data_IF_084324850025
#
_entry.id   IF_084324850025
#
_cell.length_a   1.000
_cell.length_b   1.000
_cell.length_c   1.000
_cell.angle_alpha   90.00
_cell.angle_beta   90.00
_cell.angle_gamma   90.00
#
_symmetry.space_group_name_H-M   'P 1'
#
loop_
_entity.id
_entity.type
_entity.pdbx_description
1 polymer ?
#
# COMPACT_ATOMS: atom_id res chain seq x y z
N UNK A 1 -16.78 21.99 24.08
CA UNK A 1 -15.47 21.33 23.26
C UNK A 1 -15.80 20.01 23.34
N UNK A 2 -16.39 19.18 22.66
CA UNK A 2 -16.63 17.82 22.62
C UNK A 2 -15.44 16.71 21.83
N UNK A 3 -14.63 16.02 23.27
CA UNK A 3 -13.53 15.65 22.83
C UNK A 3 -14.01 14.31 21.60
N UNK A 4 -13.05 14.36 20.33
CA UNK A 4 -13.12 13.99 19.31
C UNK A 4 -12.76 12.69 19.71
N UNK A 5 -13.75 11.63 20.21
CA UNK A 5 -13.47 9.89 20.84
C UNK A 5 -12.83 9.49 19.41
N UNK A 6 -11.41 8.77 19.70
CA UNK A 6 -11.08 8.02 19.05
C UNK A 6 -11.27 6.72 18.86
N UNK A 7 -11.57 5.87 18.30
CA UNK A 7 -11.75 4.30 17.78
C UNK A 7 -10.40 3.71 17.92
N UNK A 8 -10.45 2.33 18.10
CA UNK A 8 -9.73 1.30 17.39
C UNK A 8 -10.09 0.90 16.27
N UNK A 9 -9.17 0.81 15.65
CA UNK A 9 -9.54 0.36 14.16
C UNK A 9 -8.05 -0.74 14.07
N UNK A 10 -8.35 -1.93 13.28
CA UNK A 10 -7.54 -3.02 12.93
C UNK A 10 -6.71 -2.64 12.38
N UNK A 11 -5.31 -3.14 12.32
CA UNK A 11 -4.60 -2.77 11.31
C UNK A 11 -3.35 -3.74 11.04
N UNK A 12 -2.59 -4.23 9.57
CA UNK A 12 -1.50 -4.64 9.56
C UNK A 12 -0.62 -3.63 8.73
N UNK A 13 0.43 -3.52 9.78
CA UNK A 13 1.48 -2.37 9.06
C UNK A 13 2.50 -3.69 8.54
N UNK A 14 2.96 -3.53 8.04
CA UNK A 14 4.40 -3.90 6.54
C UNK A 14 5.48 -3.00 6.58
N UNK A 15 6.43 -3.65 7.20
CA UNK A 15 7.93 -2.79 6.83
C UNK A 15 8.97 -4.16 5.89
N UNK A 16 10.22 -3.49 6.28
CA UNK A 16 10.78 -5.03 5.53
C UNK A 16 11.54 -5.91 6.50
N UNK A 17 11.24 -5.15 7.93
CA UNK A 17 12.11 -6.11 8.74
C UNK A 17 11.23 -6.94 9.66
N UNK A 18 9.50 -6.41 9.56
CA UNK A 18 8.79 -7.15 10.55
C UNK A 18 7.44 -6.39 9.85
N UNK A 19 6.54 -7.55 10.06
CA UNK A 19 4.91 -7.44 9.95
C UNK A 19 4.19 -7.16 11.58
N UNK A 20 3.09 -6.33 11.66
CA UNK A 20 2.88 -5.93 12.75
C UNK A 20 1.05 -5.65 12.66
N UNK A 21 0.46 -7.12 13.45
CA UNK A 21 -0.75 -7.04 13.86
C UNK A 21 -1.28 -5.94 14.74
N UNK A 22 -1.99 -5.02 14.63
CA UNK A 22 -2.59 -3.94 15.76
C UNK A 22 -3.55 -3.29 16.03
N UNK A 23 -3.75 -2.49 16.69
CA UNK A 23 -4.73 -1.45 16.27
C UNK A 23 -4.24 -0.31 16.54
N UNK A 24 -4.37 0.89 15.77
CA UNK A 24 -4.55 2.11 15.51
C UNK A 24 -5.63 3.08 16.24
N UNK A 25 -5.93 3.97 17.05
CA UNK A 25 -6.28 4.86 17.58
C UNK A 25 -7.07 5.81 16.27
N UNK A 26 -7.82 6.20 15.77
CA UNK A 26 -8.15 6.78 14.27
C UNK A 26 -9.28 8.04 15.12
N UNK A 27 -9.53 9.36 14.74
CA UNK A 27 -10.80 9.96 14.54
C UNK A 27 -12.13 9.59 13.10
N UNK A 28 -13.16 9.15 13.81
CA UNK A 28 -14.10 8.44 12.69
C UNK A 28 -13.64 9.87 11.17
N UNK A 29 -14.20 9.19 10.01
CA UNK A 29 -13.93 9.62 9.05
C UNK A 29 -12.40 9.88 8.48
N UNK A 30 -11.05 10.10 9.54
CA UNK A 30 -9.86 9.89 9.08
C UNK A 30 -9.88 8.85 7.83
N UNK A 31 -8.82 8.98 7.21
CA UNK A 31 -8.24 8.00 6.54
C UNK A 31 -7.14 7.31 6.49
N UNK A 32 -6.66 6.48 6.80
CA UNK A 32 -4.91 5.70 6.45
C UNK A 32 -4.04 6.28 5.94
N UNK A 33 -4.37 6.49 4.77
CA UNK A 33 -3.27 7.91 4.01
C UNK A 33 -2.95 8.83 4.70
N UNK A 34 -4.29 9.72 4.70
CA UNK A 34 -4.08 11.21 6.00
C UNK A 34 -3.63 10.50 7.29
N UNK A 35 -3.33 9.59 8.42
CA UNK A 35 -2.56 9.36 8.91
C UNK A 35 -1.15 9.59 9.11
N UNK A 36 -0.45 9.06 8.24
CA UNK A 36 0.04 8.19 7.62
C UNK A 36 0.96 9.36 7.19
N UNK A 37 0.20 10.03 6.30
CA UNK A 37 1.14 11.61 5.92
C UNK A 37 1.04 13.17 6.56
N UNK A 38 0.19 12.56 8.00
CA UNK A 38 0.11 13.73 8.92
C UNK A 38 1.79 13.74 10.03
N UNK A 39 2.48 14.56 9.40
CA UNK A 39 3.73 15.08 9.44
C UNK A 39 3.98 15.49 11.32
N UNK A 40 2.83 15.41 12.27
CA UNK A 40 2.84 16.43 13.53
C UNK A 40 3.53 14.66 14.65
N UNK A 41 3.72 13.79 13.88
CA UNK A 41 4.31 12.57 14.46
C UNK A 41 5.23 11.41 13.21
N UNK A 42 6.23 11.02 13.94
CA UNK A 42 7.19 10.70 13.22
C UNK A 42 6.83 8.83 13.31
N UNK A 43 6.24 8.84 14.72
CA UNK A 43 6.05 7.12 14.97
C UNK A 43 4.20 7.06 14.61
N UNK A 44 4.28 5.81 14.10
CA UNK A 44 2.90 5.25 14.29
C UNK A 44 2.85 4.43 15.98
N UNK A 45 1.98 5.29 16.27
CA UNK A 45 1.37 4.78 17.87
C UNK A 45 0.46 3.21 17.65
N UNK A 46 0.57 2.17 17.92
CA UNK A 46 -0.23 1.20 18.09
C UNK A 46 -0.45 0.42 19.89
N UNK A 47 -1.60 -0.45 19.75
CA UNK A 47 -2.34 -1.01 20.41
C UNK A 47 -2.49 -2.35 20.48
N UNK A 48 -2.28 -3.32 21.44
CA UNK A 48 -2.57 -4.75 21.26
C UNK A 48 -1.34 -4.87 20.04
N UNK A 49 -0.19 -5.07 19.84
CA UNK A 49 0.75 -5.44 18.86
C UNK A 49 1.04 -6.73 18.98
N UNK A 50 0.90 -7.51 17.69
CA UNK A 50 1.43 -8.58 17.90
C UNK A 50 2.60 -8.88 16.02
N UNK A 51 4.06 -8.80 16.79
CA UNK A 51 5.16 -8.72 15.64
C UNK A 51 5.30 -10.07 15.52
N UNK A 52 5.77 -9.76 14.07
CA UNK A 52 5.74 -11.38 13.05
C UNK A 52 6.79 -10.78 12.43
N UNK A 53 7.80 -11.92 11.54
CA UNK A 53 8.60 -11.78 10.56
C UNK A 53 8.09 -11.01 9.75
N UNK A 54 9.24 -10.68 8.87
CA UNK A 54 8.16 -10.14 7.30
C UNK A 54 7.99 -11.10 6.30
N UNK A 55 6.51 -11.04 6.35
CA UNK A 55 5.86 -11.95 5.56
C UNK A 55 4.29 -11.42 4.74
N UNK A 56 4.13 -11.47 3.61
CA UNK A 56 3.03 -11.08 2.88
C UNK A 56 1.98 -12.38 3.37
N UNK A 57 2.50 -13.20 3.14
CA UNK A 57 0.87 -14.81 3.86
C UNK A 57 0.04 -14.18 4.51
N UNK A 58 -1.24 -14.09 4.44
CA UNK A 58 -2.38 -14.03 5.34
C UNK A 58 -2.99 -15.34 5.87
N UNK A 59 -3.13 -15.63 7.26
CA UNK A 59 -2.84 -15.31 8.45
C UNK A 59 -1.23 -15.28 8.39
N UNK A 60 -0.30 -14.66 9.23
CA UNK A 60 1.27 -15.28 9.76
C UNK A 60 0.97 -16.51 10.05
N UNK A 61 2.26 -17.09 9.81
CA UNK A 61 2.24 -18.78 10.52
C UNK A 61 2.57 -18.47 11.71
N UNK A 62 2.37 -19.18 12.90
CA UNK A 62 2.21 -18.95 14.37
C UNK A 62 4.24 -18.75 14.61
N UNK A 63 4.58 -19.91 14.32
CA UNK A 63 6.75 -19.87 14.08
C UNK A 63 6.66 -18.38 13.94
N UNK A 64 6.47 -17.49 13.17
CA UNK A 64 6.83 -16.40 12.49
C UNK A 64 6.37 -15.01 13.70
N UNK A 65 5.66 -15.38 14.58
CA UNK A 65 5.06 -14.40 15.85
C UNK A 65 6.58 -14.72 16.85
N UNK A 66 7.11 -13.30 17.19
CA UNK A 66 8.28 -12.79 17.68
C UNK A 66 8.12 -12.13 18.94
N UNK A 67 6.64 -11.17 19.27
CA UNK A 67 6.26 -10.43 20.59
C UNK A 67 5.12 -10.34 20.68
N UNK A 68 4.69 -9.95 21.63
CA UNK A 68 3.29 -9.18 21.79
C UNK A 68 3.42 -8.18 22.91
N UNK A 69 2.85 -6.79 22.53
CA UNK A 69 2.78 -5.73 23.26
C UNK A 69 1.93 -5.12 23.28
N UNK A 70 1.63 -4.78 24.53
CA UNK A 70 -0.18 -3.30 24.87
C UNK A 70 0.40 -2.40 23.75
N UNK A 71 1.55 -2.00 23.76
CA UNK A 71 2.07 -0.92 22.98
C UNK A 71 3.21 -1.17 21.93
N UNK A 72 3.27 -0.34 20.73
CA UNK A 72 4.46 -0.48 20.06
C UNK A 72 3.91 0.73 19.54
N UNK A 73 5.20 1.59 19.02
CA UNK A 73 5.36 2.56 17.95
C UNK A 73 6.51 2.36 17.14
N UNK A 74 5.33 2.58 15.91
CA UNK A 74 6.52 2.07 14.58
C UNK A 74 6.52 3.23 13.88
N UNK A 75 7.99 3.65 13.42
CA UNK A 75 8.53 4.67 12.37
C UNK A 75 7.41 4.63 11.42
N UNK A 76 7.16 5.62 10.88
CA UNK A 76 6.09 6.33 9.42
C UNK A 76 7.42 5.97 8.46
N UNK A 77 8.81 6.48 8.45
CA UNK A 77 9.54 6.20 7.52
C UNK A 77 10.09 4.53 7.05
N UNK A 78 9.25 3.51 7.81
CA UNK A 78 10.36 2.46 7.93
C UNK A 78 8.64 1.27 6.98
N UNK A 79 7.54 2.14 6.89
CA UNK A 79 6.24 1.51 6.86
C UNK A 79 6.61 1.34 5.44
N UNK A 80 6.33 0.40 5.06
CA UNK A 80 6.13 -0.15 3.26
C UNK A 80 4.73 0.23 3.12
N UNK A 81 3.71 -0.66 3.69
CA UNK A 81 2.20 -0.35 3.76
C UNK A 81 1.39 -0.84 4.88
N UNK A 82 -0.08 0.10 5.00
CA UNK A 82 -0.75 -0.49 5.57
C UNK A 82 -1.58 -0.83 5.14
N UNK A 83 -2.95 -2.09 5.54
CA UNK A 83 -3.52 -2.49 5.51
C UNK A 83 -5.15 -2.07 6.62
N UNK A 84 -5.86 -2.47 6.13
CA UNK A 84 -7.02 -1.84 7.09
C UNK A 84 -7.09 -0.15 7.10
N UNK A 85 -7.85 0.05 7.89
CA UNK A 85 -8.39 1.37 8.94
C UNK A 85 -9.66 1.74 7.43
N UNK A 86 -9.73 3.11 7.01
CA UNK A 86 -10.28 3.82 6.19
C UNK A 86 -9.51 4.30 4.87
N UNK A 87 -10.02 3.86 3.86
CA UNK A 87 -9.90 4.37 2.19
C UNK A 87 -9.93 6.13 2.82
N UNK A 88 -8.96 6.61 1.29
CA UNK A 88 -8.96 8.26 1.16
C UNK A 88 -10.17 8.41 0.63
N UNK A 89 -11.75 8.83 1.55
CA UNK A 89 -12.57 9.27 0.59
C UNK A 89 -12.86 10.34 -0.05
N UNK A 90 -11.78 11.52 0.24
CA UNK A 90 -11.76 12.19 -0.93
C UNK A 90 -10.99 12.09 -2.57
N UNK A 91 -10.45 11.04 -2.52
CA UNK A 91 -10.04 10.33 -3.79
C UNK A 91 -11.55 10.53 -4.59
N UNK A 92 -12.43 9.96 -4.60
CA UNK A 92 -13.74 10.05 -5.50
C UNK A 92 -14.27 11.20 -5.87
N UNK A 93 -13.68 12.60 -5.98
CA UNK A 93 -14.22 13.21 -5.97
C UNK A 93 -14.34 13.45 -7.98
N UNK A 94 -15.03 14.59 -8.07
CA UNK A 94 -15.35 14.19 -9.55
C UNK A 94 -14.26 14.46 -10.11
N UNK A 95 -14.09 13.95 -11.53
CA UNK A 95 -13.48 14.22 -12.60
C UNK A 95 -11.69 12.89 -12.31
N UNK A 96 -12.01 12.18 -11.16
CA UNK A 96 -11.15 11.10 -10.88
C UNK A 96 -10.89 9.97 -11.46
N UNK A 97 -10.26 8.99 -12.33
CA UNK A 97 -10.52 8.05 -12.98
C UNK A 97 -9.92 6.73 -12.70
N UNK A 98 -9.99 5.50 -11.91
CA UNK A 98 -9.15 4.61 -11.80
C UNK A 98 -7.86 3.84 -13.10
N UNK A 99 -7.29 4.14 -12.14
CA UNK A 99 -5.65 3.87 -13.03
C UNK A 99 -5.11 2.57 -12.56
N UNK A 100 -4.69 2.00 -13.40
CA UNK A 100 -4.53 0.20 -13.17
C UNK A 100 -2.84 0.53 -13.01
N UNK A 101 -2.10 -0.05 -11.75
CA UNK A 101 -0.52 0.14 -11.47
C UNK A 101 -0.01 -1.16 -11.01
N UNK A 102 1.12 -0.83 -10.95
CA UNK A 102 1.71 -2.10 -10.12
C UNK A 102 3.29 -1.01 -9.25
N UNK A 103 2.75 -1.52 -8.63
CA UNK A 103 3.99 -1.03 -7.60
C UNK A 103 4.82 -2.01 -6.66
N UNK A 104 6.33 -1.75 -7.20
CA UNK A 104 6.95 -2.57 -6.91
C UNK A 104 8.01 -2.84 -5.91
N UNK A 105 7.55 -3.72 -4.90
CA UNK A 105 8.70 -4.23 -3.65
C UNK A 105 9.89 -4.92 -3.74
N UNK A 106 10.71 -5.07 -2.84
CA UNK A 106 11.82 -6.04 -3.20
C UNK A 106 11.32 -7.34 -3.80
N UNK A 107 10.29 -8.11 -3.00
CA UNK A 107 10.14 -9.40 -2.41
C UNK A 107 8.71 -9.59 -3.39
N UNK A 108 7.57 -8.50 -4.09
CA UNK A 108 6.41 -8.86 -4.58
C UNK A 108 5.88 -7.54 -4.95
N UNK A 109 5.40 -7.37 -5.50
CA UNK A 109 4.53 -6.76 -6.44
C UNK A 109 3.25 -6.08 -5.67
N UNK A 110 3.20 -5.43 -5.84
CA UNK A 110 1.19 -4.76 -5.66
C UNK A 110 0.53 -4.08 -7.16
N UNK A 111 -0.58 -4.98 -7.55
CA UNK A 111 -1.01 -4.44 -8.73
C UNK A 111 -2.61 -4.28 -7.84
N UNK A 112 -2.64 -3.06 -8.20
CA UNK A 112 -4.15 -2.27 -7.99
C UNK A 112 -4.89 -0.83 -8.83
N UNK A 113 -5.20 -0.21 -8.44
CA UNK A 113 -5.98 1.00 -8.58
C UNK A 113 -5.60 2.30 -7.84
N UNK A 114 -4.69 3.30 -9.00
CA UNK A 114 -5.05 4.88 -8.25
C UNK A 114 -6.13 5.64 -8.77
N UNK A 115 -6.86 6.05 -8.04
CA UNK A 115 -7.72 7.82 -8.20
C UNK A 115 -6.64 8.53 -8.81
N UNK A 116 -7.16 8.99 -9.99
CA UNK A 116 -5.96 10.45 -10.90
C UNK A 116 -7.16 10.79 -11.60
N UNK A 117 -6.90 12.24 -11.47
CA UNK A 117 -7.27 13.05 -12.77
C UNK A 117 -6.98 12.11 -14.14
N UNK A 118 -8.10 12.41 -14.83
CA UNK A 118 -7.85 11.95 -16.32
C UNK A 118 -6.92 11.99 -17.14
N UNK A 119 -6.67 13.35 -17.25
CA UNK A 119 -5.46 13.70 -17.98
C UNK A 119 -4.30 13.37 -17.23
N UNK A 120 -3.52 13.33 -16.26
CA UNK A 120 -2.86 13.48 -15.47
C UNK A 120 -2.02 12.17 -15.65
N UNK A 121 -0.48 12.41 -16.16
CA UNK A 121 0.32 11.41 -16.09
C UNK A 121 0.56 10.92 -15.44
N UNK A 122 1.03 9.56 -15.14
CA UNK A 122 1.45 8.79 -13.66
C UNK A 122 2.80 9.36 -13.57
N UNK A 123 3.61 9.89 -13.89
CA UNK A 123 4.76 10.65 -13.46
C UNK A 123 4.67 11.87 -12.86
N UNK A 124 3.96 12.46 -12.96
CA UNK A 124 3.12 14.02 -12.38
C UNK A 124 2.33 13.77 -11.32
N UNK A 125 1.18 12.96 -11.46
CA UNK A 125 1.02 12.65 -10.28
C UNK A 125 2.13 12.13 -9.31
N UNK A 126 3.02 11.08 -9.49
CA UNK A 126 4.19 10.58 -8.61
C UNK A 126 5.20 11.94 -8.25
N UNK A 127 5.13 13.25 -9.17
CA UNK A 127 6.13 13.87 -8.55
C UNK A 127 5.28 14.75 -7.78
N UNK A 128 4.11 14.74 -7.96
CA UNK A 128 2.63 15.75 -6.90
C UNK A 128 2.89 15.29 -5.44
N UNK A 129 3.20 13.41 -5.09
CA UNK A 129 2.84 13.09 -4.16
C UNK A 129 4.40 12.57 -3.37
N UNK A 130 4.99 12.43 -4.39
CA UNK A 130 6.47 11.72 -3.68
C UNK A 130 6.92 13.01 -2.52
N UNK A 131 6.30 14.17 -2.42
CA UNK A 131 6.72 15.18 -1.45
C UNK A 131 6.19 14.46 -0.16
N UNK A 132 5.47 15.72 0.56
CA UNK A 132 4.45 15.66 1.58
C UNK A 132 3.64 14.41 1.86
N UNK A 133 3.45 14.02 0.82
CA UNK A 133 1.99 12.92 0.63
C UNK A 133 2.83 11.25 0.26
N UNK A 134 3.74 10.86 0.62
CA UNK A 134 4.19 9.75 -0.15
C UNK A 134 3.65 8.45 0.42
N UNK A 135 2.01 8.34 1.18
CA UNK A 135 1.44 7.61 1.47
C UNK A 135 -0.21 7.56 0.60
N UNK A 136 -0.20 6.57 -0.18
CA UNK A 136 -1.54 6.79 -0.91
C UNK A 136 -2.48 5.38 -1.28
N UNK A 137 -3.31 5.80 -1.23
CA UNK A 137 -4.56 4.70 -0.90
C UNK A 137 -4.45 3.89 -2.50
N UNK A 138 -3.83 2.42 -2.81
CA UNK A 138 -3.90 1.80 -3.50
C UNK A 138 -5.31 1.20 -3.63
N UNK A 139 -6.37 1.18 -4.26
CA UNK A 139 -7.64 0.25 -4.11
C UNK A 139 -7.75 -1.31 -5.35
N UNK A 140 -8.49 -2.12 -4.83
CA UNK A 140 -9.17 -3.04 -5.52
C UNK A 140 -7.20 -3.95 -5.55
N UNK A 141 -6.80 -4.15 -4.58
CA UNK A 141 -5.31 -4.43 -4.24
C UNK A 141 -4.75 -6.10 -4.46
N UNK A 142 -4.02 -6.58 -5.40
CA UNK A 142 -3.42 -7.64 -5.58
C UNK A 142 -2.33 -7.82 -4.97
N UNK A 143 -1.74 -8.73 -4.19
CA UNK A 143 -0.12 -8.65 -3.60
C UNK A 143 0.26 -9.46 -4.84
N UNK A 144 1.04 -10.00 -5.47
CA UNK A 144 2.01 -10.83 -6.17
C UNK A 144 2.77 -11.21 -5.93
N UNK A 145 3.46 -13.04 -6.00
CA UNK A 145 4.74 -13.04 -5.97
C UNK A 145 5.04 -13.18 -7.42
N UNK A 146 6.57 -12.22 -7.57
CA UNK A 146 6.91 -12.14 -9.03
C UNK A 146 7.76 -13.78 -9.13
N UNK A 147 7.06 -14.58 -10.73
CA UNK A 147 7.16 -15.25 -11.72
C UNK A 147 8.80 -15.47 -12.19
N UNK A 148 9.18 -16.90 -12.45
CA UNK A 148 10.48 -16.87 -12.88
C UNK A 148 10.86 -15.66 -14.16
N UNK A 149 11.70 -15.02 -14.48
CA UNK A 149 12.29 -14.47 -15.67
C UNK A 149 11.41 -15.07 -17.00
N UNK A 150 11.10 -13.59 -17.49
CA UNK A 150 9.80 -14.28 -18.73
C UNK A 150 8.74 -14.67 -18.78
N UNK A 151 8.32 -14.67 -17.43
CA UNK A 151 6.66 -14.42 -17.12
C UNK A 151 6.14 -13.72 -17.07
N UNK A 152 4.99 -13.92 -17.76
CA UNK A 152 3.89 -12.66 -17.83
C UNK A 152 3.77 -12.14 -16.54
N UNK A 153 3.42 -10.94 -15.97
CA UNK A 153 2.70 -10.59 -14.67
C UNK A 153 1.22 -11.08 -14.35
N UNK A 154 0.38 -11.22 -15.51
CA UNK A 154 -0.70 -12.00 -15.52
C UNK A 154 -0.75 -13.57 -14.81
N UNK A 155 0.46 -14.34 -15.27
CA UNK A 155 0.57 -15.63 -14.93
C UNK A 155 1.16 -15.71 -13.21
N UNK A 156 1.45 -14.52 -12.40
CA UNK A 156 2.57 -14.46 -11.28
C UNK A 156 1.08 -15.06 -10.28
N UNK A 157 1.52 -15.58 -8.81
CA UNK A 157 0.78 -16.13 -7.87
C UNK A 157 0.32 -14.87 -7.10
N UNK A 158 -0.92 -14.82 -6.93
CA UNK A 158 -1.57 -14.02 -6.34
C UNK A 158 -1.91 -14.27 -4.64
N UNK A 159 -0.81 -13.73 -3.78
CA UNK A 159 -0.36 -14.10 -2.75
C UNK A 159 -1.61 -13.43 -1.61
N UNK A 160 -2.36 -12.43 -1.65
CA UNK A 160 -3.43 -11.56 -1.04
C UNK A 160 -4.10 -10.99 -1.38
N UNK A 161 -5.54 -10.45 -1.48
CA UNK A 161 -6.04 -9.30 -2.42
C UNK A 161 -6.81 -8.65 -0.69
N UNK A 162 -7.14 -7.18 -1.04
CA UNK A 162 -7.02 -6.43 -0.19
C UNK A 162 -8.24 -5.26 -1.24
N UNK A 163 -9.75 -4.87 -0.55
CA UNK A 163 -10.24 -4.17 -1.01
C UNK A 163 -9.74 -2.45 -0.85
N UNK A 164 -8.71 -2.06 0.32
CA UNK A 164 -7.69 -0.92 -0.37
C UNK A 164 -6.32 -1.45 0.41
N UNK A 165 -5.46 -0.56 0.38
CA UNK A 165 -3.83 -0.57 1.21
C UNK A 165 -3.85 1.15 0.81
N UNK A 166 -2.82 1.16 2.25
CA UNK A 166 -2.11 2.40 2.13
C UNK A 166 -0.61 2.07 1.85
N UNK A 167 -0.28 2.55 0.90
CA UNK A 167 1.52 2.31 0.42
C UNK A 167 2.28 3.49 0.38
N UNK A 168 3.19 3.33 0.62
CA UNK A 168 4.47 4.53 1.25
C UNK A 168 5.58 4.36 -0.52
N UNK A 169 4.92 5.50 -1.24
CA UNK A 169 5.57 5.09 -2.56
C UNK A 169 7.01 5.82 -2.85
N UNK A 170 7.42 6.08 -1.34
CA UNK A 170 8.74 6.48 -1.17
C UNK A 170 9.67 5.23 -1.32
N UNK A 171 9.06 4.58 -0.68
CA UNK A 171 9.54 3.05 -0.28
C UNK A 171 9.69 1.49 -1.47
N UNK A 172 8.95 2.53 -2.45
CA UNK A 172 8.95 1.46 -3.68
C UNK A 172 10.11 1.42 -4.90
N UNK A 173 10.51 0.72 -5.23
CA UNK A 173 11.76 0.36 -5.76
C UNK A 173 10.94 0.84 -7.60
N UNK A 174 10.25 0.77 -7.81
CA UNK A 174 9.14 1.42 -8.99
C UNK A 174 7.58 1.33 -8.37
N UNK A 175 7.12 2.54 -9.67
CA UNK A 175 5.95 2.46 -10.30
C UNK A 175 5.35 2.73 -11.22
N UNK A 176 4.59 1.11 -12.12
CA UNK A 176 4.54 1.40 -13.26
C UNK A 176 2.89 1.31 -14.08
N UNK A 177 2.58 1.63 -15.16
CA UNK A 177 1.41 1.84 -15.51
C UNK A 177 1.04 0.51 -16.50
N UNK A 178 0.01 -0.02 -16.21
CA UNK A 178 -0.48 -1.69 -16.13
C UNK A 178 -0.84 -1.66 -18.17
N UNK A 179 -0.87 -0.44 -18.61
CA UNK A 179 -1.84 0.14 -19.73
C UNK A 179 0.20 0.21 -21.14
N UNK A 180 1.23 0.37 -20.39
CA UNK A 180 2.47 0.39 -20.63
C UNK A 180 2.94 -1.17 -21.45
N UNK A 181 2.75 -2.30 -21.06
CA UNK A 181 3.75 -3.05 -20.85
C UNK A 181 2.97 -4.41 -21.89
N UNK A 182 2.36 -4.06 -23.58
CA UNK A 182 2.59 -5.07 -24.35
C UNK A 182 4.01 -4.69 -25.31
N UNK A 183 4.73 -5.83 -25.30
CA UNK A 183 6.06 -5.46 -26.10
C UNK A 183 5.34 -5.22 -27.68
N UNK A 184 5.17 -4.39 -28.01
CA UNK A 184 4.58 -4.10 -29.95
C UNK A 184 5.51 -5.50 -30.56
N UNK A 185 4.63 -6.37 -31.03
CA UNK A 185 5.04 -7.18 -31.66
C UNK A 185 5.33 -6.56 -33.36
N UNK A 186 6.68 -6.92 -33.10
CA UNK A 186 7.03 -6.10 -35.03
C UNK A 186 6.19 -6.85 -35.96
N UNK A 187 5.56 -6.15 -36.79
CA UNK A 187 4.75 -6.84 -37.71
C UNK A 187 5.68 -7.51 -38.76
N UNK A 188 5.23 -8.65 -39.13
CA UNK A 188 5.76 -9.12 -40.09
C UNK A 188 6.04 -8.40 -41.34
N UNK A 189 7.39 -8.23 -41.84
CA UNK A 189 7.34 -7.18 -42.77
C UNK A 189 6.34 -8.45 -44.06
N UNK A 190 5.74 -7.93 -45.08
CA UNK A 190 5.36 -8.25 -45.66
C UNK A 190 6.38 -7.89 -46.67
N UNK A 191 7.24 -8.87 -47.45
CA UNK A 191 8.17 -8.73 -48.82
C UNK A 191 6.86 -9.50 -49.61
#
# INVERSE_FOLDING_TARGET
MTKSVLEPVDVVVHSQEFRVHAKVHMRPGTSTAWLLNTEDRAFLSLTDASLYRPTVVDPPPESDLRYETAYAAVAKSHVLWMAGGAPDSGQDGFGRQPRQVFVMYPNYVMQGLFHMRSETRLSDFLGTVMGPKSFQTLFDTAILEPGPPGTRIDDWRVLQRHAFVTVNLRLAGGVFDARSGGPSRPEPNQG
#
